data_IF_839009413875
#
_entry.id   IF_839009413875
#
_cell.length_a   1.000
_cell.length_b   1.000
_cell.length_c   1.000
_cell.angle_alpha   90.00
_cell.angle_beta   90.00
_cell.angle_gamma   90.00
#
_symmetry.space_group_name_H-M   'P 1'
#
loop_
_entity.id
_entity.type
_entity.pdbx_description
1 polymer ?
#
# COMPACT_ATOMS: atom_id res chain seq x y z
N UNK A 1 0.00 -2.93 -20.70
CA UNK A 1 -1.47 -3.55 -20.92
C UNK A 1 -1.76 -3.29 -19.07
N UNK A 2 -2.89 -2.53 -18.36
CA UNK A 2 -3.41 -2.68 -17.75
C UNK A 2 -3.53 -3.79 -17.34
N UNK A 3 -3.39 -4.93 -16.07
CA UNK A 3 -3.83 -6.13 -15.67
C UNK A 3 -5.78 -5.43 -15.05
N UNK A 4 -6.58 -6.13 -15.47
CA UNK A 4 -7.95 -5.37 -15.12
C UNK A 4 -8.14 -5.63 -13.61
N UNK A 5 -7.34 -6.47 -13.38
CA UNK A 5 -8.05 -6.68 -11.54
C UNK A 5 -7.89 -6.09 -10.70
N UNK A 6 -6.76 -5.00 -10.71
CA UNK A 6 -6.51 -3.97 -9.60
C UNK A 6 -7.28 -2.48 -10.03
N UNK A 7 -7.85 -2.56 -11.72
CA UNK A 7 -8.49 -1.09 -12.34
C UNK A 7 -9.05 -0.70 -10.54
N UNK A 8 -9.74 -1.08 -10.30
CA UNK A 8 -11.02 -0.27 -9.19
C UNK A 8 -9.99 0.34 -7.70
N UNK A 9 -8.30 0.18 -7.87
CA UNK A 9 -8.04 0.54 -7.06
C UNK A 9 -6.89 1.63 -6.90
N UNK A 10 -7.36 2.19 -8.50
CA UNK A 10 -6.81 3.39 -9.71
C UNK A 10 -7.40 4.54 -8.51
N UNK A 11 -8.72 4.49 -7.74
CA UNK A 11 -9.21 5.62 -7.02
C UNK A 11 -8.41 6.03 -5.88
N UNK A 12 -7.42 4.64 -5.47
CA UNK A 12 -6.37 5.15 -4.31
C UNK A 12 -5.09 5.88 -4.97
N UNK A 13 -4.48 6.15 -6.25
CA UNK A 13 -3.60 6.56 -6.19
C UNK A 13 -3.97 8.10 -6.16
N UNK A 14 -2.71 8.62 -5.50
CA UNK A 14 -2.39 9.44 -5.36
C UNK A 14 -1.66 10.20 -3.19
N UNK A 15 -1.62 11.53 -3.30
CA UNK A 15 -1.49 11.43 -1.53
C UNK A 15 -2.43 11.49 -0.35
N UNK A 16 -2.97 11.23 0.22
CA UNK A 16 -3.66 11.42 1.51
C UNK A 16 -3.26 12.04 2.74
N UNK A 17 -3.99 12.36 3.50
CA UNK A 17 -4.27 13.26 4.62
C UNK A 17 -5.16 12.19 5.39
N UNK A 18 -4.91 11.43 6.35
CA UNK A 18 -5.88 10.71 7.28
C UNK A 18 -5.69 11.17 8.58
N UNK A 19 -6.79 10.33 8.98
CA UNK A 19 -6.90 10.31 10.60
C UNK A 19 -8.02 9.14 11.39
N UNK A 20 -6.62 8.16 12.01
CA UNK A 20 -7.10 6.96 12.36
C UNK A 20 -7.67 7.49 14.21
N UNK A 21 -8.43 6.87 14.58
CA UNK A 21 -9.32 6.85 15.34
C UNK A 21 -10.09 5.60 15.76
N UNK A 22 -10.71 5.53 16.90
CA UNK A 22 -10.83 4.01 17.34
C UNK A 22 -10.35 2.43 17.24
N UNK A 23 -8.89 2.55 17.30
CA UNK A 23 -8.10 1.71 17.15
C UNK A 23 -7.64 1.19 18.55
N UNK A 24 -7.63 0.04 18.55
CA UNK A 24 -7.84 -0.82 20.02
C UNK A 24 -5.73 -0.84 20.41
N UNK A 25 -4.74 -0.56 19.31
CA UNK A 25 -3.71 0.17 20.02
C UNK A 25 -3.07 0.97 19.74
N UNK A 26 -3.97 1.72 20.11
CA UNK A 26 -3.65 3.33 20.95
C UNK A 26 -4.15 3.62 22.50
N UNK A 27 -3.47 4.65 22.55
CA UNK A 27 -3.93 4.89 24.17
C UNK A 27 -5.33 4.87 24.54
N UNK A 28 -6.37 4.88 23.94
CA UNK A 28 -7.65 5.18 23.74
C UNK A 28 -8.45 4.85 22.41
N UNK A 29 -9.81 4.14 22.99
CA UNK A 29 -10.40 4.42 21.05
C UNK A 29 -11.25 5.80 21.33
N UNK A 30 -10.92 6.91 21.88
CA UNK A 30 -10.94 8.44 21.71
C UNK A 30 -9.67 9.31 20.71
N UNK A 31 -8.76 7.78 20.89
CA UNK A 31 -7.18 9.04 20.71
C UNK A 31 -7.39 8.80 19.28
N UNK A 32 -7.47 10.07 18.51
CA UNK A 32 -6.92 10.47 17.22
C UNK A 32 -5.07 10.77 16.99
N UNK A 33 -5.09 9.60 15.70
CA UNK A 33 -4.13 10.15 15.40
C UNK A 33 -3.89 10.64 13.64
N UNK A 34 -3.27 11.70 12.95
CA UNK A 34 -3.11 12.22 12.23
C UNK A 34 -2.23 11.57 11.53
N UNK A 35 -1.79 11.08 9.95
CA UNK A 35 -0.68 11.38 9.28
C UNK A 35 -1.08 11.25 7.71
N UNK A 36 0.14 10.47 7.13
CA UNK A 36 0.00 10.56 5.70
C UNK A 36 -0.25 9.32 5.06
N UNK A 37 -0.24 9.25 3.67
CA UNK A 37 -0.75 8.10 2.83
C UNK A 37 -0.10 8.55 1.56
N UNK A 38 0.33 7.80 0.78
CA UNK A 38 0.40 7.40 -0.47
C UNK A 38 0.37 5.82 -1.04
N UNK A 39 -0.10 6.33 -2.66
CA UNK A 39 -0.49 4.99 -3.10
C UNK A 39 -0.14 5.12 -4.63
N UNK A 40 0.91 4.11 -5.40
CA UNK A 40 1.68 4.51 -6.46
C UNK A 40 1.92 3.05 -7.42
N UNK A 41 1.29 2.87 -8.83
CA UNK A 41 1.90 1.92 -9.41
C UNK A 41 3.16 1.76 -9.92
N UNK A 42 3.10 0.31 -9.50
CA UNK A 42 4.51 -0.74 -9.44
C UNK A 42 4.68 -1.12 -10.71
N UNK A 43 4.68 -0.69 -12.36
CA UNK A 43 5.11 -1.80 -13.26
C UNK A 43 3.48 -1.81 -14.11
N UNK A 44 2.20 -1.09 -13.56
CA UNK A 44 0.67 -1.84 -13.69
C UNK A 44 0.21 -3.09 -13.19
N UNK A 45 1.31 -3.15 -12.55
CA UNK A 45 0.97 -4.68 -11.81
C UNK A 45 0.62 -5.00 -10.42
N UNK A 46 1.19 -3.61 -9.54
CA UNK A 46 1.27 -3.70 -8.05
C UNK A 46 0.55 -2.38 -7.83
N UNK A 47 0.22 -2.10 -6.82
CA UNK A 47 -0.11 -0.68 -5.91
C UNK A 47 0.96 -0.86 -4.44
N UNK A 48 1.91 0.10 -4.69
CA UNK A 48 2.64 0.18 -3.19
C UNK A 48 1.84 1.17 -2.80
N UNK A 49 1.59 1.10 -1.55
CA UNK A 49 1.18 1.92 -0.13
C UNK A 49 2.45 2.05 0.76
N UNK A 50 2.38 3.47 0.92
CA UNK A 50 2.91 3.87 1.64
C UNK A 50 2.29 4.60 2.88
N UNK A 51 2.24 4.24 4.22
CA UNK A 51 1.88 4.82 5.46
C UNK A 51 2.22 5.10 6.60
N UNK A 52 2.32 6.51 6.98
CA UNK A 52 3.15 7.35 8.30
C UNK A 52 2.21 7.88 8.87
N UNK A 53 2.36 7.38 10.51
CA UNK A 53 1.73 8.12 11.47
C UNK A 53 2.32 9.12 11.69
N UNK A 54 1.39 10.30 12.03
CA UNK A 54 2.13 11.73 12.39
C UNK A 54 3.23 11.89 13.51
N UNK A 55 2.88 11.22 14.39
CA UNK A 55 4.20 10.52 15.48
C UNK A 55 5.62 10.47 14.56
N UNK A 56 6.48 10.72 15.57
CA UNK A 56 7.92 10.54 15.03
C UNK A 56 8.86 8.88 15.42
N UNK A 57 7.73 8.16 16.63
CA UNK A 57 8.63 7.31 17.15
C UNK A 57 7.85 5.53 16.49
N UNK A 58 7.35 6.06 15.08
CA UNK A 58 6.69 5.13 14.46
C UNK A 58 7.29 4.93 13.31
N UNK A 59 8.48 3.90 12.60
CA UNK A 59 8.51 4.38 10.92
C UNK A 59 7.18 4.12 9.91
N UNK A 60 7.62 4.59 8.78
CA UNK A 60 6.88 4.13 7.95
C UNK A 60 6.55 3.32 7.22
N UNK A 61 5.55 2.88 7.47
CA UNK A 61 5.20 0.96 7.03
C UNK A 61 5.02 1.14 5.55
N UNK A 62 5.25 0.34 4.51
CA UNK A 62 5.81 0.14 3.23
C UNK A 62 4.79 -1.41 2.99
N UNK A 63 3.58 -1.13 1.97
CA UNK A 63 2.74 -2.08 1.89
C UNK A 63 2.64 -2.44 0.17
N UNK A 64 3.05 -3.85 -0.51
CA UNK A 64 2.49 -3.76 -2.02
C UNK A 64 0.98 -4.85 -1.71
N UNK A 65 0.47 -3.73 -2.82
CA UNK A 65 -0.93 -4.84 -3.28
C UNK A 65 -1.04 -5.29 -4.77
N UNK A 66 -1.21 -6.84 -5.00
CA UNK A 66 -1.22 -7.59 -6.03
C UNK A 66 -2.35 -8.30 -5.74
N UNK A 67 -2.40 -8.67 -7.41
CA UNK A 67 -3.62 -9.25 -7.32
C UNK A 67 -2.52 -11.07 -7.55
N UNK A 68 -3.45 -11.87 -7.12
CA UNK A 68 -3.02 -13.27 -6.86
C UNK A 68 -4.25 -14.54 -7.22
N UNK A 69 -4.15 -15.37 -8.39
CA UNK A 69 -4.82 -16.34 -8.13
C UNK A 69 -4.12 -17.61 -7.98
N UNK A 70 -5.09 -18.83 -7.33
CA UNK A 70 -4.42 -20.56 -7.80
C UNK A 70 -4.73 -20.64 -9.16
N UNK A 71 -4.85 -20.08 -10.03
CA UNK A 71 -5.08 -20.64 -11.62
C UNK A 71 -4.07 -19.36 -12.48
N UNK A 72 -3.50 -18.31 -11.84
CA UNK A 72 -2.68 -17.39 -12.58
C UNK A 72 -0.73 -17.63 -12.00
N UNK A 73 -0.58 -18.31 -12.32
CA UNK A 73 1.24 -17.94 -12.06
C UNK A 73 2.14 -17.15 -12.55
N UNK A 74 2.42 -16.49 -11.76
CA UNK A 74 3.36 -14.82 -11.33
C UNK A 74 4.38 -15.52 -12.05
N UNK A 75 4.71 -15.08 -13.31
CA UNK A 75 6.03 -15.20 -14.39
C UNK A 75 7.36 -14.62 -13.18
N UNK A 76 8.26 -15.06 -13.02
CA UNK A 76 9.14 -14.42 -11.84
C UNK A 76 10.09 -13.91 -13.16
N UNK A 77 10.07 -12.72 -14.08
CA UNK A 77 11.43 -11.44 -15.23
C UNK A 77 12.28 -12.69 -14.66
N UNK A 78 12.92 -12.95 -15.92
CA UNK A 78 14.38 -13.68 -15.74
C UNK A 78 15.41 -12.20 -15.64
N UNK A 79 15.10 -11.36 -15.42
CA UNK A 79 16.38 -9.98 -15.47
C UNK A 79 17.12 -10.11 -13.92
N UNK A 80 16.98 -10.95 -13.16
CA UNK A 80 18.19 -10.88 -11.98
C UNK A 80 19.39 -12.46 -12.48
N UNK A 81 19.29 -12.94 -13.64
CA UNK A 81 20.33 -13.51 -13.99
C UNK A 81 21.58 -12.94 -14.64
N UNK A 82 21.92 -11.45 -14.21
CA UNK A 82 23.99 -11.16 -14.83
C UNK A 82 24.47 -10.69 -13.47
N UNK A 83 24.93 -11.66 -12.45
CA UNK A 83 26.14 -10.79 -11.86
C UNK A 83 27.22 -12.12 -12.05
#
# INVERSE_FOLDING_TARGET
MKKPRLKELEVLIGNWDWTMSNAWFLDSLETKVVGTASFEWIENAFVLWRFKLGTSDVPESVSVIGYSSPTERFEVSDKQKRA
#
